data_IF_408655694266
#
_entry.id   IF_408655694266
#
_cell.length_a   1.000
_cell.length_b   1.000
_cell.length_c   1.000
_cell.angle_alpha   90.00
_cell.angle_beta   90.00
_cell.angle_gamma   90.00
#
_symmetry.space_group_name_H-M   'P 1'
#
loop_
_entity.id
_entity.type
_entity.pdbx_description
1 polymer ?
#
# COMPACT_ATOMS: atom_id res chain seq x y z
N UNK A 1 -13.15 32.99 1.53
CA UNK A 1 -13.27 31.29 1.64
C UNK A 1 -11.94 31.04 0.70
N UNK A 2 -10.87 30.76 1.88
CA UNK A 2 -9.30 30.24 1.36
C UNK A 2 -9.22 28.91 1.22
N UNK A 3 -9.81 27.97 -0.29
CA UNK A 3 -9.34 26.85 -0.55
C UNK A 3 -7.56 26.17 0.19
N UNK A 4 -7.63 25.85 1.19
CA UNK A 4 -6.57 24.76 1.69
C UNK A 4 -6.02 23.84 0.30
N UNK A 5 -5.22 24.49 -0.75
CA UNK A 5 -4.33 23.84 -1.30
C UNK A 5 -3.59 22.95 -0.78
N UNK A 6 -4.09 21.54 -0.97
CA UNK A 6 -3.56 20.37 0.35
C UNK A 6 -2.55 20.27 -0.45
N UNK A 7 -0.72 20.28 -0.17
CA UNK A 7 0.20 20.28 -0.76
C UNK A 7 0.33 18.98 -0.78
N UNK A 8 0.20 18.59 -1.73
CA UNK A 8 0.72 16.75 -1.78
C UNK A 8 2.43 16.62 -1.54
N UNK A 9 2.87 15.99 -0.50
CA UNK A 9 4.32 15.88 -0.06
C UNK A 9 5.62 15.06 -0.89
N UNK A 10 4.59 14.14 -2.57
CA UNK A 10 5.19 13.34 -3.02
C UNK A 10 5.59 14.21 -4.27
N UNK A 11 4.81 15.28 -4.33
CA UNK A 11 5.45 16.25 -5.79
C UNK A 11 6.71 16.77 -5.36
N UNK A 12 7.39 16.81 -4.00
CA UNK A 12 8.26 18.09 -3.52
C UNK A 12 9.83 17.18 -4.26
N UNK A 13 10.08 15.69 -4.20
CA UNK A 13 11.43 15.13 -4.51
C UNK A 13 11.19 14.24 -5.79
N UNK A 14 9.81 14.62 -7.08
CA UNK A 14 10.42 14.02 -8.33
C UNK A 14 11.41 14.81 -9.15
N UNK A 15 12.22 14.02 -9.32
CA UNK A 15 13.46 14.90 -10.56
C UNK A 15 12.69 14.60 -11.43
N UNK A 16 12.87 15.97 -12.17
CA UNK A 16 12.18 16.14 -13.85
C UNK A 16 13.01 14.92 -14.34
N UNK A 17 12.16 13.94 -14.75
CA UNK A 17 12.71 12.43 -15.18
C UNK A 17 11.37 12.85 -16.76
N UNK A 18 11.69 13.55 -17.73
CA UNK A 18 11.75 13.54 -19.27
C UNK A 18 11.45 12.28 -19.79
N UNK A 19 10.66 11.21 -19.43
CA UNK A 19 10.24 10.15 -20.10
C UNK A 19 8.37 9.76 -20.05
N UNK A 20 8.01 10.28 -21.41
CA UNK A 20 6.21 9.60 -21.09
C UNK A 20 6.50 7.94 -21.21
N UNK A 21 6.45 7.21 -20.32
CA UNK A 21 5.70 6.34 -20.45
C UNK A 21 4.33 6.46 -20.09
N UNK A 22 3.40 5.42 -20.77
CA UNK A 22 1.77 5.47 -20.37
C UNK A 22 1.46 4.70 -19.37
N UNK A 23 2.35 4.62 -18.18
CA UNK A 23 1.33 4.10 -16.85
C UNK A 23 1.52 5.78 -16.47
N UNK A 24 0.22 6.65 -16.63
CA UNK A 24 0.03 7.42 -15.62
C UNK A 24 -0.30 6.77 -14.16
N UNK A 25 0.77 6.80 -13.10
CA UNK A 25 1.02 7.59 -11.74
C UNK A 25 0.00 7.66 -11.71
N UNK A 26 -1.20 7.10 -10.93
CA UNK A 26 -2.51 8.26 -10.54
C UNK A 26 -1.57 9.59 -9.45
N UNK A 27 -2.10 10.26 -9.77
CA UNK A 27 -1.31 11.21 -9.29
C UNK A 27 -1.58 11.32 -7.87
N UNK A 28 -0.70 11.56 -7.07
CA UNK A 28 -0.41 11.25 -5.38
C UNK A 28 -1.31 12.49 -4.44
N UNK A 29 -2.27 12.84 -5.10
CA UNK A 29 -3.06 13.74 -4.78
C UNK A 29 -4.43 13.37 -3.95
N UNK A 30 -4.59 11.75 -4.21
CA UNK A 30 -5.68 11.10 -3.87
C UNK A 30 -4.95 10.71 -1.71
N UNK A 31 -5.56 11.78 -1.44
CA UNK A 31 -5.54 11.05 0.07
C UNK A 31 -6.73 10.45 0.61
N UNK A 32 -6.64 9.73 1.46
CA UNK A 32 -7.47 8.94 2.58
C UNK A 32 -7.24 9.50 3.70
N UNK A 33 -8.29 10.00 4.25
CA UNK A 33 -8.54 10.26 6.20
C UNK A 33 -8.79 9.08 6.21
N UNK A 34 -7.60 8.80 7.88
CA UNK A 34 -8.05 7.76 8.46
C UNK A 34 -8.18 7.87 9.80
N UNK A 35 -8.66 7.30 10.80
CA UNK A 35 -8.57 7.51 12.18
C UNK A 35 -7.27 6.92 12.44
N UNK A 36 -6.61 8.19 13.69
CA UNK A 36 -5.68 7.67 14.66
C UNK A 36 -5.04 6.14 15.05
N UNK A 37 -6.72 5.60 15.34
CA UNK A 37 -5.96 3.98 15.80
C UNK A 37 -6.38 3.42 14.66
N UNK A 38 -6.78 3.45 13.04
CA UNK A 38 -6.40 2.70 12.07
C UNK A 38 -5.09 2.90 11.93
N UNK A 39 -4.85 4.21 11.49
CA UNK A 39 -3.27 4.78 10.99
C UNK A 39 -2.28 4.14 11.76
N UNK A 40 -2.37 3.88 12.92
CA UNK A 40 -1.49 3.01 13.79
C UNK A 40 -1.19 1.66 13.98
N UNK A 41 -2.71 0.95 13.77
CA UNK A 41 -2.67 -0.56 13.41
C UNK A 41 -1.94 -0.69 12.19
N UNK A 42 -2.23 -0.01 11.16
CA UNK A 42 -1.39 -0.48 9.93
C UNK A 42 -0.19 -0.47 9.63
N UNK A 43 0.25 1.40 10.59
CA UNK A 43 2.07 1.53 10.45
C UNK A 43 2.70 -0.34 11.30
N UNK A 44 1.68 -0.17 12.68
CA UNK A 44 2.74 -1.41 13.75
C UNK A 44 2.73 -2.66 12.58
N UNK A 45 1.69 -2.70 12.13
CA UNK A 45 2.28 -4.38 11.02
C UNK A 45 3.09 -3.81 10.01
N UNK A 46 3.35 -2.98 9.32
CA UNK A 46 4.32 -2.66 8.43
C UNK A 46 5.65 -2.32 9.28
N UNK A 47 5.56 -1.92 10.35
CA UNK A 47 6.92 -1.88 11.20
C UNK A 47 7.34 -3.13 11.30
N UNK A 48 6.37 -4.04 11.88
CA UNK A 48 6.62 -5.80 12.11
C UNK A 48 7.12 -6.17 10.74
N UNK A 49 6.72 -6.32 9.30
CA UNK A 49 7.34 -6.65 8.21
C UNK A 49 8.52 -5.83 7.58
N UNK A 50 8.93 -4.82 7.88
CA UNK A 50 9.87 -3.89 8.03
C UNK A 50 11.50 -4.88 8.94
N UNK A 51 11.00 -5.23 10.20
CA UNK A 51 11.37 -5.83 11.22
C UNK A 51 12.37 -7.39 10.72
N UNK A 52 11.01 -8.22 9.74
CA UNK A 52 11.18 -9.43 9.21
C UNK A 52 12.02 -9.13 8.06
N UNK A 53 12.13 -8.08 7.36
CA UNK A 53 12.84 -7.90 6.27
C UNK A 53 13.86 -7.89 6.40
N UNK A 54 14.45 -6.81 7.36
CA UNK A 54 15.61 -6.56 8.18
C UNK A 54 16.35 -7.77 8.74
N UNK A 55 15.71 -8.70 9.36
CA UNK A 55 16.30 -10.02 9.50
C UNK A 55 16.30 -10.89 8.58
N UNK A 56 15.75 -11.07 7.71
CA UNK A 56 16.19 -11.71 6.35
C UNK A 56 17.19 -11.43 5.67
N UNK A 57 17.27 -10.03 5.51
CA UNK A 57 18.67 -9.43 5.04
C UNK A 57 20.04 -9.83 5.61
N UNK A 58 20.32 -9.56 7.21
CA UNK A 58 21.05 -10.13 7.99
C UNK A 58 21.28 -11.84 8.39
N UNK A 59 20.56 -12.74 7.42
CA UNK A 59 20.57 -14.04 7.28
C UNK A 59 21.40 -14.35 5.98
N UNK A 60 21.15 -13.91 5.06
CA UNK A 60 21.67 -13.58 4.18
C UNK A 60 23.37 -13.10 4.29
N UNK A 61 23.67 -11.89 4.88
CA UNK A 61 24.89 -11.09 5.19
C UNK A 61 25.78 -12.51 5.96
N UNK A 62 25.38 -13.25 6.65
CA UNK A 62 25.64 -14.35 7.47
C UNK A 62 25.51 -15.63 6.72
N UNK A 63 25.47 -15.43 5.59
CA UNK A 63 25.31 -16.66 4.38
C UNK A 63 24.56 -17.84 5.69
N UNK A 64 23.57 -17.52 5.99
CA UNK A 64 22.73 -18.41 6.28
C UNK A 64 21.78 -19.38 5.39
N UNK A 65 21.77 -20.71 5.92
CA UNK A 65 21.20 -21.60 4.81
C UNK A 65 20.14 -21.09 3.80
N UNK A 66 19.90 -21.45 2.62
CA UNK A 66 18.90 -21.02 1.76
C UNK A 66 17.57 -21.49 2.28
N UNK A 67 17.11 -22.70 2.41
CA UNK A 67 15.98 -23.23 3.26
C UNK A 67 15.10 -22.44 4.41
N UNK A 68 16.27 -22.16 5.09
CA UNK A 68 16.15 -21.62 6.42
C UNK A 68 15.49 -19.70 5.84
N UNK A 69 16.05 -19.43 5.10
CA UNK A 69 16.09 -17.93 4.04
C UNK A 69 14.39 -18.02 3.72
N UNK A 70 14.51 -18.86 2.97
CA UNK A 70 12.80 -19.32 2.31
C UNK A 70 12.37 -19.21 2.97
N UNK A 71 12.05 -19.98 4.74
CA UNK A 71 10.92 -19.93 5.23
C UNK A 71 10.68 -18.06 6.03
N UNK A 72 11.73 -17.68 5.68
CA UNK A 72 11.38 -16.43 6.22
C UNK A 72 10.81 -15.71 5.18
N UNK A 73 10.83 -15.51 4.54
CA UNK A 73 10.21 -14.81 3.17
C UNK A 73 9.13 -15.41 2.91
N UNK A 74 9.01 -16.77 3.17
CA UNK A 74 7.44 -17.10 3.00
C UNK A 74 6.57 -16.45 4.43
N UNK A 75 7.57 -16.27 5.87
CA UNK A 75 6.85 -15.64 6.58
C UNK A 75 5.56 -14.29 6.29
N UNK A 76 7.40 -13.22 6.04
CA UNK A 76 7.25 -11.77 5.19
C UNK A 76 5.95 -11.96 4.22
N UNK A 77 6.29 -13.01 3.48
CA UNK A 77 5.22 -12.60 2.32
C UNK A 77 3.39 -13.07 2.78
N UNK A 78 2.97 -13.70 3.93
CA UNK A 78 2.33 -13.97 4.68
C UNK A 78 2.01 -12.72 5.32
N UNK A 79 2.70 -12.00 5.83
CA UNK A 79 2.19 -11.09 6.82
C UNK A 79 2.05 -9.51 5.93
N UNK A 80 2.55 -9.75 4.35
CA UNK A 80 2.31 -8.50 3.54
C UNK A 80 1.13 -9.16 3.04
N UNK A 81 0.64 -9.99 3.05
CA UNK A 81 -0.96 -10.92 2.41
C UNK A 81 -1.64 -10.28 3.76
N UNK A 82 -1.59 -10.79 4.57
CA UNK A 82 -2.52 -9.82 6.05
C UNK A 82 -2.77 -8.55 5.88
N UNK A 83 -1.66 -7.55 5.65
CA UNK A 83 -1.72 -6.40 5.49
C UNK A 83 -2.68 -5.62 4.06
N UNK A 84 -2.42 -6.15 3.15
CA UNK A 84 -3.32 -6.18 2.06
C UNK A 84 -4.63 -6.62 1.97
N UNK A 85 -5.08 -7.54 2.81
CA UNK A 85 -6.33 -7.73 3.09
C UNK A 85 -7.03 -6.81 4.16
N UNK A 86 -6.26 -6.14 5.05
CA UNK A 86 -6.82 -5.24 6.00
C UNK A 86 -6.99 -4.25 5.47
N UNK A 87 -5.84 -3.67 4.56
CA UNK A 87 -5.99 -2.38 3.45
C UNK A 87 -7.47 -2.21 2.64
N UNK A 88 -7.64 -3.58 1.96
CA UNK A 88 -8.55 -3.20 1.08
C UNK A 88 -9.93 -3.38 1.91
N UNK A 89 -10.58 -4.32 2.79
CA UNK A 89 -11.44 -4.22 3.51
C UNK A 89 -11.33 -3.24 4.04
N UNK A 90 -10.67 -2.32 4.68
CA UNK A 90 -10.98 -0.82 4.94
C UNK A 90 -11.35 0.08 3.74
N UNK A 91 -10.58 -0.55 2.63
CA UNK A 91 -11.16 0.57 1.50
C UNK A 91 -12.52 0.32 1.04
N UNK A 92 -13.10 -0.89 1.01
CA UNK A 92 -14.32 -1.30 0.80
C UNK A 92 -15.31 -0.63 1.53
N UNK A 93 -14.94 -1.01 2.86
CA UNK A 93 -15.97 0.00 3.82
C UNK A 93 -16.06 1.45 3.83
N UNK A 94 -14.85 2.13 3.32
CA UNK A 94 -14.97 3.33 3.72
C UNK A 94 -15.34 4.23 1.80
N UNK A 95 -14.46 4.20 1.35
CA UNK A 95 -13.75 4.81 0.08
C UNK A 95 -15.08 4.22 -0.89
N UNK A 96 -15.24 2.74 -1.24
CA UNK A 96 -16.03 2.12 -1.84
C UNK A 96 -17.19 2.62 -2.01
N UNK A 97 -17.84 2.19 -0.23
CA UNK A 97 -18.97 1.98 -0.15
C UNK A 97 -19.37 3.21 0.28
N UNK A 98 -18.62 4.64 0.29
CA UNK A 98 -19.17 6.12 0.04
C UNK A 98 -19.31 6.64 -1.20
N UNK A 99 -18.73 5.97 -2.56
CA UNK A 99 -18.82 6.19 -3.73
C UNK A 99 -20.16 5.68 -3.94
N UNK A 100 -20.50 4.25 -3.67
CA UNK A 100 -21.64 4.34 -4.30
C UNK A 100 -22.91 4.40 -3.81
N UNK A 101 -22.66 4.91 -2.23
CA UNK A 101 -23.71 6.10 -1.68
C UNK A 101 -24.04 7.49 -2.72
N UNK A 102 -23.04 7.95 -3.36
CA UNK A 102 -23.37 9.11 -4.11
C UNK A 102 -23.40 8.93 -5.44
N UNK A 103 -23.98 7.71 -5.85
CA UNK A 103 -24.63 6.62 -6.88
C UNK A 103 -22.85 6.94 -8.03
N UNK A 104 -21.97 6.82 -7.80
CA UNK A 104 -20.62 7.23 -8.46
C UNK A 104 -20.17 5.26 -8.15
N UNK A 105 -19.65 4.44 -9.14
CA UNK A 105 -19.43 3.37 -9.34
C UNK A 105 -17.97 3.20 -9.67
N UNK A 106 -17.17 4.53 -9.65
CA UNK A 106 -15.76 4.86 -10.67
C UNK A 106 -14.89 3.78 -9.78
N UNK A 107 -14.82 3.84 -8.45
CA UNK A 107 -14.13 3.07 -7.43
C UNK A 107 -14.29 1.65 -7.25
N UNK A 108 -15.41 1.33 -7.49
CA UNK A 108 -15.58 0.07 -7.53
C UNK A 108 -14.97 -0.91 -8.58
N UNK A 109 -15.06 0.14 -9.95
CA UNK A 109 -14.21 -0.21 -11.49
C UNK A 109 -13.05 -0.56 -10.97
N UNK A 110 -12.58 0.67 -10.42
CA UNK A 110 -10.81 0.86 -9.85
C UNK A 110 -10.64 -0.64 -9.49
N UNK A 111 -11.40 -1.06 -8.27
CA UNK A 111 -10.82 -1.81 -7.37
C UNK A 111 -10.92 -3.69 -7.99
N UNK A 112 -12.26 -3.52 -9.03
CA UNK A 112 -12.38 -4.80 -9.73
C UNK A 112 -11.01 -4.92 -10.72
N UNK A 113 -10.40 -4.06 -11.22
CA UNK A 113 -9.47 -4.19 -12.28
C UNK A 113 -8.42 -4.44 -11.56
N UNK A 114 -8.16 -4.02 -9.69
CA UNK A 114 -6.74 -3.95 -9.54
C UNK A 114 -6.87 -6.07 -8.61
N UNK A 115 -7.92 -6.70 -8.98
CA UNK A 115 -8.32 -7.86 -7.97
C UNK A 115 -7.36 -8.71 -8.83
N UNK A 116 -7.04 -8.87 -9.84
CA UNK A 116 -6.24 -9.93 -10.61
C UNK A 116 -4.85 -9.77 -10.50
N UNK A 117 -4.39 -8.45 -9.80
CA UNK A 117 -2.60 -8.20 -9.50
C UNK A 117 -2.66 -8.52 -7.90
N UNK A 118 -3.64 -8.52 -7.13
CA UNK A 118 -3.45 -8.63 -5.30
C UNK A 118 -3.60 -10.11 -5.48
N UNK A 119 -4.48 -10.96 -6.32
CA UNK A 119 -5.01 -12.72 -6.05
C UNK A 119 -3.83 -13.56 -6.76
N UNK A 120 -2.60 -13.26 -7.04
CA UNK A 120 -1.71 -13.62 -7.58
C UNK A 120 -0.89 -14.44 -6.75
#
# INVERSE_FOLDING_TARGET
MKESKKHCCCCDDAPEADTASDTAVPCCCRHKERSPEEYKALLNRLNRIEGQVRGIRGMLEKDAYCVDILVQVAAANSALNSFSKELLAQHISTCVADDLRAGSEAKLDELVNLLPKLMK
#
